data_IF_527359075923
#
_entry.id   IF_527359075923
#
_cell.length_a   1.000
_cell.length_b   1.000
_cell.length_c   1.000
_cell.angle_alpha   90.00
_cell.angle_beta   90.00
_cell.angle_gamma   90.00
#
_symmetry.space_group_name_H-M   'P 1'
#
loop_
_entity.id
_entity.type
_entity.pdbx_description
1 polymer ?
#
# COMPACT_ATOMS: atom_id res chain seq x y z
N UNK A 1 -2.95 2.25 -59.77
CA UNK A 1 -3.74 1.77 -58.73
C UNK A 1 -3.76 0.36 -58.89
N UNK A 2 -2.38 0.38 -57.47
CA UNK A 2 -1.33 -0.82 -57.23
C UNK A 2 -2.19 -1.01 -55.46
N UNK A 3 -2.57 -2.30 -54.86
CA UNK A 3 -2.83 -2.17 -53.83
C UNK A 3 -1.62 -3.08 -53.40
N UNK A 4 -0.94 -2.41 -52.07
CA UNK A 4 0.17 -3.48 -51.45
C UNK A 4 -0.80 -4.06 -50.28
N UNK A 5 -0.90 -4.95 -50.13
CA UNK A 5 -1.49 -6.14 -49.23
C UNK A 5 -0.06 -6.32 -48.29
N UNK A 6 -0.38 -5.88 -46.64
CA UNK A 6 0.64 -6.17 -45.49
C UNK A 6 0.48 -7.62 -44.94
N UNK A 7 1.26 -8.29 -45.05
CA UNK A 7 1.96 -9.56 -44.39
C UNK A 7 2.08 -9.59 -43.06
N UNK A 8 1.21 -9.83 -42.07
CA UNK A 8 1.43 -9.64 -40.65
C UNK A 8 1.85 -11.24 -40.38
N UNK A 9 3.52 -11.60 -39.77
CA UNK A 9 4.20 -12.36 -39.53
C UNK A 9 3.60 -12.40 -38.29
N UNK A 10 2.73 -13.31 -37.73
CA UNK A 10 2.96 -14.74 -36.21
C UNK A 10 4.13 -15.38 -36.23
N UNK A 11 4.83 -14.57 -34.86
CA UNK A 11 6.09 -15.51 -34.56
C UNK A 11 5.56 -16.26 -33.26
N UNK A 12 5.98 -17.63 -33.50
CA UNK A 12 5.18 -19.00 -33.13
C UNK A 12 6.44 -18.55 -31.90
N UNK A 13 5.98 -18.36 -30.74
CA UNK A 13 6.74 -18.40 -28.83
C UNK A 13 6.88 -20.34 -28.77
N UNK A 14 8.08 -20.87 -28.73
CA UNK A 14 8.06 -22.21 -28.48
C UNK A 14 7.82 -22.35 -26.99
N UNK A 15 7.10 -22.60 -26.39
CA UNK A 15 6.99 -23.13 -24.62
C UNK A 15 7.98 -24.30 -24.39
N UNK A 16 9.18 -24.14 -23.74
CA UNK A 16 10.04 -24.71 -22.76
C UNK A 16 9.12 -25.96 -22.19
N UNK A 17 9.27 -27.36 -22.19
CA UNK A 17 8.74 -28.03 -21.25
C UNK A 17 8.95 -27.86 -19.55
N UNK A 18 8.09 -27.52 -18.64
CA UNK A 18 8.11 -27.34 -17.37
C UNK A 18 8.89 -28.84 -16.55
N UNK A 19 9.64 -28.49 -15.84
CA UNK A 19 11.00 -29.79 -15.16
C UNK A 19 10.19 -29.64 -13.54
N UNK A 20 9.54 -31.42 -13.61
CA UNK A 20 8.65 -31.63 -12.53
C UNK A 20 9.59 -31.57 -10.77
N UNK A 21 8.87 -31.34 -10.12
CA UNK A 21 9.16 -30.61 -8.68
C UNK A 21 8.47 -31.64 -8.16
N UNK A 22 9.96 -32.20 -7.19
CA UNK A 22 9.49 -33.56 -6.34
C UNK A 22 8.48 -33.07 -5.19
N UNK A 23 7.73 -34.00 -4.71
CA UNK A 23 6.61 -33.56 -3.44
C UNK A 23 7.43 -34.66 -2.16
N UNK A 24 7.73 -33.28 -1.28
CA UNK A 24 8.14 -33.48 -0.41
C UNK A 24 7.33 -33.91 1.15
N UNK A 25 7.46 -35.31 1.75
CA UNK A 25 6.80 -35.36 2.51
C UNK A 25 6.63 -34.29 4.06
N UNK A 26 5.95 -34.45 4.31
CA UNK A 26 5.49 -33.51 6.17
C UNK A 26 6.15 -34.01 6.63
N UNK A 27 7.21 -33.05 7.24
CA UNK A 27 7.62 -32.66 8.60
C UNK A 27 7.05 -32.22 9.21
N UNK A 28 7.16 -33.31 10.94
CA UNK A 28 6.05 -33.06 11.83
C UNK A 28 6.78 -31.86 12.36
N UNK A 29 6.46 -30.79 13.35
CA UNK A 29 6.62 -29.66 14.50
C UNK A 29 7.75 -28.55 14.29
N UNK A 30 6.75 -27.43 13.93
CA UNK A 30 7.64 -26.18 13.51
C UNK A 30 7.53 -25.25 15.27
N UNK A 31 8.27 -25.42 16.31
CA UNK A 31 8.36 -24.63 17.05
C UNK A 31 8.17 -22.98 16.34
N UNK A 32 7.37 -22.20 17.06
CA UNK A 32 7.51 -20.74 16.70
C UNK A 32 8.60 -20.37 16.82
N UNK A 33 9.83 -19.97 15.31
CA UNK A 33 11.08 -19.22 15.61
C UNK A 33 10.73 -17.70 15.72
N UNK A 34 10.96 -17.36 16.74
CA UNK A 34 10.59 -15.80 17.00
C UNK A 34 11.43 -14.91 15.95
N UNK A 35 11.08 -13.81 15.79
CA UNK A 35 11.47 -13.22 14.45
C UNK A 35 13.10 -12.43 14.19
N UNK A 36 14.22 -12.80 14.13
CA UNK A 36 15.51 -12.56 14.55
C UNK A 36 16.59 -13.49 14.08
N UNK A 37 17.00 -12.65 13.12
CA UNK A 37 18.30 -13.45 11.61
C UNK A 37 17.99 -14.45 11.25
N UNK A 38 17.72 -14.58 9.87
CA UNK A 38 17.62 -15.59 8.90
C UNK A 38 19.21 -16.62 8.73
N UNK A 39 18.70 -17.57 8.65
CA UNK A 39 20.51 -18.11 8.49
C UNK A 39 21.41 -17.30 7.23
N UNK A 40 21.37 -16.29 6.60
CA UNK A 40 21.91 -15.52 5.45
C UNK A 40 22.72 -14.99 6.09
N UNK A 41 22.85 -14.17 7.42
CA UNK A 41 23.31 -13.11 8.41
C UNK A 41 22.90 -12.06 7.49
N UNK A 42 21.83 -11.32 7.28
CA UNK A 42 21.90 -9.99 6.54
C UNK A 42 20.44 -9.83 7.84
N UNK A 43 20.04 -8.73 8.13
CA UNK A 43 19.11 -7.58 8.76
C UNK A 43 18.04 -8.26 8.14
N UNK A 44 16.97 -7.80 9.10
CA UNK A 44 15.32 -8.17 8.81
C UNK A 44 15.30 -6.58 8.13
N UNK A 45 14.28 -6.66 7.19
CA UNK A 45 14.03 -5.51 6.25
C UNK A 45 12.68 -6.10 6.53
N UNK A 46 11.74 -4.47 6.79
CA UNK A 46 10.66 -4.42 6.88
C UNK A 46 10.11 -3.14 6.18
N UNK A 47 9.40 -3.39 5.04
CA UNK A 47 8.81 -2.18 4.26
C UNK A 47 7.35 -1.65 4.96
N UNK A 48 7.55 -0.26 5.50
CA UNK A 48 6.74 0.70 5.75
C UNK A 48 5.66 1.39 4.75
N UNK A 49 4.72 1.06 4.75
CA UNK A 49 3.57 1.63 4.07
C UNK A 49 2.59 2.40 4.54
N UNK A 50 3.26 3.62 4.69
CA UNK A 50 2.16 5.01 5.61
C UNK A 50 1.13 5.06 4.41
N UNK A 51 -0.41 5.80 4.92
CA UNK A 51 -0.97 5.93 4.09
C UNK A 51 -2.70 6.35 4.83
N UNK A 52 -3.39 7.33 4.23
CA UNK A 52 -4.53 7.96 4.81
C UNK A 52 -5.70 6.29 4.81
N UNK A 53 -5.23 5.66 3.19
CA UNK A 53 -6.11 4.06 3.16
C UNK A 53 -7.76 4.81 3.17
N UNK A 54 -8.23 5.44 2.37
CA UNK A 54 -9.39 5.74 2.65
C UNK A 54 -10.11 5.89 1.36
N UNK A 55 -11.18 3.92 0.54
CA UNK A 55 -9.83 3.22 1.14
C UNK A 55 -8.99 2.88 0.55
N UNK A 56 -8.01 2.08 1.10
CA UNK A 56 -6.76 1.14 0.81
C UNK A 56 -7.44 0.77 -0.57
N UNK A 57 -6.46 0.09 -1.71
CA UNK A 57 -6.92 -0.02 -3.34
C UNK A 57 -6.07 -1.21 -3.95
N UNK A 58 -6.21 -1.59 -4.63
CA UNK A 58 -5.07 -2.63 -5.03
C UNK A 58 -4.01 -2.11 -5.93
N UNK A 59 -3.32 -0.72 -6.35
CA UNK A 59 -2.80 0.03 -6.43
C UNK A 59 -1.79 0.52 -5.22
N UNK A 60 -2.17 0.56 -3.90
CA UNK A 60 -1.34 0.16 -2.77
C UNK A 60 -1.00 -1.13 -2.82
N UNK A 61 -1.48 -2.48 -2.82
CA UNK A 61 -1.29 -3.46 -2.70
C UNK A 61 -0.12 -3.83 -3.70
N UNK A 62 -0.41 -3.70 -5.08
CA UNK A 62 0.95 -3.45 -5.59
C UNK A 62 2.22 -3.50 -5.49
N UNK A 63 2.21 -1.71 -5.39
CA UNK A 63 2.50 -1.46 -5.17
C UNK A 63 3.76 -2.01 -3.92
N UNK A 64 3.60 -2.16 -2.66
CA UNK A 64 3.84 -2.91 -1.59
C UNK A 64 4.63 -4.03 -1.98
N UNK A 65 4.18 -5.05 -3.05
CA UNK A 65 4.57 -6.48 -2.98
C UNK A 65 5.67 -6.30 -4.75
N UNK A 66 5.64 -5.25 -5.17
CA UNK A 66 6.70 -4.64 -6.07
C UNK A 66 7.91 -4.47 -5.37
N UNK A 67 7.85 -3.60 -4.44
CA UNK A 67 8.96 -2.74 -3.70
C UNK A 67 9.23 -3.98 -2.91
N UNK A 68 8.53 -4.73 -2.39
CA UNK A 68 9.23 -6.02 -1.55
C UNK A 68 9.97 -7.47 -2.35
N UNK A 69 9.57 -7.52 -3.37
CA UNK A 69 10.28 -7.98 -4.08
C UNK A 69 11.87 -8.00 -4.68
N UNK A 70 11.68 -6.50 -5.04
CA UNK A 70 12.74 -5.63 -4.97
C UNK A 70 13.75 -5.21 -4.17
N UNK A 71 13.61 -5.11 -3.03
CA UNK A 71 14.34 -4.61 -2.02
C UNK A 71 14.98 -6.25 -1.21
N UNK A 72 13.76 -7.24 -1.59
CA UNK A 72 13.91 -8.46 -0.93
C UNK A 72 13.36 -7.91 0.93
N UNK A 73 12.29 -7.44 0.67
CA UNK A 73 11.53 -7.42 1.74
C UNK A 73 11.03 -8.64 2.75
N UNK A 74 11.81 -9.11 4.05
CA UNK A 74 10.98 -9.64 4.92
C UNK A 74 9.69 -9.70 4.85
N UNK A 75 9.13 -8.33 5.56
CA UNK A 75 7.43 -8.24 5.98
C UNK A 75 7.23 -6.62 4.93
N UNK A 76 5.86 -6.62 5.33
CA UNK A 76 5.35 -5.04 4.81
C UNK A 76 4.63 -4.54 5.94
N UNK A 77 4.56 -3.85 6.54
CA UNK A 77 3.43 -2.97 7.43
C UNK A 77 2.87 -2.40 7.01
N UNK A 78 1.52 -2.28 6.93
CA UNK A 78 0.81 -0.63 6.54
C UNK A 78 -0.02 -0.31 7.75
N UNK A 79 0.53 0.85 7.79
CA UNK A 79 0.41 1.90 8.51
C UNK A 79 -0.47 3.30 8.82
N UNK A 80 -1.99 2.53 8.57
CA UNK A 80 -3.29 3.28 8.29
C UNK A 80 -2.90 4.83 9.40
N UNK A 81 -2.87 6.08 8.81
CA UNK A 81 -2.73 7.23 9.90
C UNK A 81 -3.61 7.82 10.79
N UNK A 82 -3.27 8.31 11.98
CA UNK A 82 -4.72 8.28 12.66
C UNK A 82 -5.19 9.65 12.41
N UNK A 83 -4.93 10.75 12.76
CA UNK A 83 -4.76 12.25 12.00
C UNK A 83 -4.13 12.53 11.14
N UNK A 84 -4.89 12.54 9.94
CA UNK A 84 -3.86 12.96 8.55
C UNK A 84 -3.59 14.85 8.91
N UNK A 85 -2.35 15.17 9.25
CA UNK A 85 -2.06 16.65 8.91
C UNK A 85 -2.47 17.39 7.34
N UNK A 86 -2.28 16.57 6.40
CA UNK A 86 -2.42 17.39 5.21
C UNK A 86 -3.78 16.95 4.89
N UNK A 87 -4.76 16.33 5.40
CA UNK A 87 -6.10 16.30 4.76
C UNK A 87 -6.95 17.19 5.97
N UNK A 88 -6.57 18.10 6.73
CA UNK A 88 -7.57 18.88 7.21
C UNK A 88 -8.79 19.56 7.08
N UNK A 89 -8.67 20.02 5.49
CA UNK A 89 -9.47 20.37 4.66
C UNK A 89 -10.50 19.96 4.50
N UNK A 90 -10.56 18.32 4.33
CA UNK A 90 -11.62 17.54 3.90
C UNK A 90 -11.54 16.20 4.96
N UNK A 91 -13.37 16.09 4.63
CA UNK A 91 -13.65 14.63 5.71
C UNK A 91 -12.99 13.81 5.57
N UNK A 92 -12.46 12.70 6.06
CA UNK A 92 -11.63 11.32 5.98
C UNK A 92 -12.44 10.58 6.91
N UNK A 93 -12.62 9.49 6.75
CA UNK A 93 -13.33 8.53 7.26
C UNK A 93 -12.96 7.62 8.39
N UNK A 94 -13.30 7.86 9.67
CA UNK A 94 -13.05 7.27 11.29
C UNK A 94 -11.78 6.21 10.58
N UNK A 95 -10.60 6.64 11.64
CA UNK A 95 -9.46 5.30 11.51
C UNK A 95 -9.99 4.49 11.69
N UNK A 96 -10.56 3.88 12.40
CA UNK A 96 -10.86 2.53 12.81
C UNK A 96 -11.87 1.71 11.56
N UNK A 97 -12.69 2.32 10.87
CA UNK A 97 -12.73 2.29 9.41
C UNK A 97 -11.64 1.79 8.76
N UNK A 98 -11.16 3.14 8.28
CA UNK A 98 -9.71 2.38 7.53
C UNK A 98 -8.63 1.71 7.79
N UNK A 99 -8.18 1.17 8.64
CA UNK A 99 -7.56 -0.08 9.84
C UNK A 99 -8.28 -0.70 9.17
N UNK A 100 -9.79 -1.28 9.64
CA UNK A 100 -10.50 -2.40 9.17
C UNK A 100 -10.64 -3.24 7.64
N UNK A 101 -10.50 -1.88 6.67
CA UNK A 101 -10.40 -1.93 5.42
C UNK A 101 -9.06 -2.37 4.96
N UNK A 102 -7.89 -2.33 5.51
CA UNK A 102 -6.45 -2.02 5.38
C UNK A 102 -6.12 -3.54 5.82
N UNK A 103 -6.83 -4.17 6.95
CA UNK A 103 -6.57 -5.97 7.62
C UNK A 103 -7.62 -6.60 6.50
N UNK A 104 -8.36 -6.27 5.84
CA UNK A 104 -8.98 -7.10 5.29
C UNK A 104 -8.10 -7.30 3.78
N UNK A 105 -7.85 -5.69 3.30
CA UNK A 105 -7.33 -6.02 2.07
C UNK A 105 -6.00 -6.92 1.89
N UNK A 106 -5.16 -6.69 2.89
CA UNK A 106 -4.02 -7.19 3.58
C UNK A 106 -3.71 -8.80 4.13
N UNK A 107 -5.20 -9.28 4.37
CA UNK A 107 -5.21 -10.52 4.99
C UNK A 107 -4.39 -11.72 3.95
N UNK A 108 -4.38 -12.01 2.61
CA UNK A 108 -4.18 -12.85 1.91
C UNK A 108 -2.43 -12.95 1.69
N UNK A 109 -1.71 -12.17 2.08
CA UNK A 109 -0.45 -11.84 1.95
C UNK A 109 0.36 -12.23 3.32
N UNK A 110 0.87 -13.11 3.09
CA UNK A 110 1.49 -13.39 4.50
C UNK A 110 2.74 -12.90 5.09
N UNK A 111 3.25 -11.79 3.86
CA UNK A 111 3.77 -11.10 4.57
C UNK A 111 3.53 -9.59 4.32
N UNK A 112 2.39 -9.38 4.43
CA UNK A 112 2.00 -7.74 4.61
C UNK A 112 1.28 -7.86 6.46
N UNK A 113 1.99 -7.10 6.90
CA UNK A 113 1.07 -6.78 8.16
C UNK A 113 0.30 -5.39 8.45
N UNK A 114 -0.45 -5.29 9.75
CA UNK A 114 -1.03 -3.83 9.94
C UNK A 114 -0.82 -3.12 11.33
N UNK A 115 -0.31 -2.36 11.07
CA UNK A 115 0.04 -1.28 12.52
C UNK A 115 -1.08 -0.22 12.72
N UNK A 116 -1.14 -0.47 13.90
CA UNK A 116 -2.01 0.94 14.89
C UNK A 116 -1.61 2.01 15.35
N UNK A 117 0.17 1.99 15.25
CA UNK A 117 0.84 2.97 16.00
C UNK A 117 0.45 4.24 15.37
N UNK A 118 -0.10 4.43 14.95
CA UNK A 118 -0.33 6.15 14.08
C UNK A 118 -1.70 6.46 15.00
N UNK A 119 -3.13 4.81 14.66
CA UNK A 119 -4.10 5.49 15.49
C UNK A 119 -4.29 5.76 16.77
N UNK A 120 -3.12 4.83 17.66
CA UNK A 120 -3.27 5.06 18.75
C UNK A 120 -2.36 5.84 19.68
N UNK A 121 -1.62 6.87 18.52
CA UNK A 121 -0.74 7.63 18.99
C UNK A 121 -1.60 8.79 18.94
N UNK A 122 -2.31 9.61 20.03
CA UNK A 122 -2.65 11.08 19.88
C UNK A 122 -2.14 12.29 19.11
N UNK A 123 -3.28 13.06 18.52
CA UNK A 123 -2.44 14.49 17.93
C UNK A 123 -2.16 13.91 16.27
N UNK A 124 -1.89 14.78 15.95
CA UNK A 124 -1.31 14.80 14.27
C UNK A 124 -0.37 14.03 13.80
N UNK A 125 -0.31 13.27 12.78
CA UNK A 125 0.25 11.85 12.88
C UNK A 125 1.63 12.04 11.61
N UNK A 126 2.41 12.27 12.05
CA UNK A 126 3.84 12.34 11.52
C UNK A 126 4.75 11.80 10.59
N UNK A 127 5.26 11.26 9.71
CA UNK A 127 6.18 10.15 9.05
C UNK A 127 7.09 9.95 10.33
N UNK A 128 7.94 10.94 10.54
CA UNK A 128 8.95 10.78 11.75
C UNK A 128 8.25 10.38 12.85
N UNK A 129 7.50 10.09 13.55
CA UNK A 129 6.93 9.62 14.33
C UNK A 129 6.52 8.80 14.07
N UNK A 130 5.72 7.95 13.31
CA UNK A 130 5.82 6.61 12.78
C UNK A 130 7.01 6.15 12.79
N UNK A 131 7.91 6.22 11.83
CA UNK A 131 9.61 5.83 11.71
C UNK A 131 10.06 5.42 13.42
N UNK A 132 9.90 6.35 14.41
CA UNK A 132 10.34 6.26 15.54
C UNK A 132 10.01 5.25 16.04
N UNK A 133 8.70 5.35 16.21
CA UNK A 133 7.72 4.06 17.00
C UNK A 133 8.92 2.86 16.38
N UNK A 134 8.25 2.66 14.74
CA UNK A 134 8.44 1.65 14.48
C UNK A 134 10.20 0.80 14.50
N UNK A 135 11.22 1.52 14.32
CA UNK A 135 12.44 1.96 15.05
C UNK A 135 12.70 1.08 16.37
N UNK A 136 12.04 2.01 17.09
CA UNK A 136 12.05 1.56 19.04
C UNK A 136 11.51 0.05 19.20
N UNK A 137 10.46 -0.51 18.19
CA UNK A 137 9.75 -1.89 18.17
C UNK A 137 9.99 -2.81 17.65
N UNK A 138 11.15 -2.26 16.55
CA UNK A 138 12.01 -3.32 15.96
C UNK A 138 13.49 -2.86 15.79
N UNK A 139 14.52 -2.77 16.48
CA UNK A 139 15.79 -2.15 16.56
C UNK A 139 16.46 -2.69 15.68
N UNK A 140 16.49 -3.81 15.54
CA UNK A 140 17.36 -5.04 14.62
C UNK A 140 17.07 -4.74 13.19
N UNK A 141 15.91 -4.14 12.59
CA UNK A 141 15.83 -4.22 11.12
C UNK A 141 15.79 -2.81 10.24
N UNK A 142 16.16 -3.39 9.39
CA UNK A 142 16.14 -2.15 8.55
C UNK A 142 15.24 -1.57 7.36
N UNK A 143 14.34 0.03 7.68
CA UNK A 143 12.82 0.52 7.44
C UNK A 143 13.63 0.66 6.28
N UNK A 144 12.52 0.43 5.21
CA UNK A 144 12.21 0.82 4.17
C UNK A 144 10.65 1.61 4.00
N UNK A 145 10.65 2.95 4.06
CA UNK A 145 9.48 4.24 3.75
C UNK A 145 8.99 3.96 2.52
N UNK A 146 7.45 3.38 2.22
CA UNK A 146 7.23 3.33 0.35
C UNK A 146 6.36 4.51 0.38
N UNK A 147 6.43 5.51 -0.35
CA UNK A 147 5.41 6.37 -0.77
C UNK A 147 5.00 6.84 -2.18
N UNK A 148 4.59 7.36 -2.64
CA UNK A 148 3.78 7.96 -3.70
C UNK A 148 4.70 8.43 -4.44
N UNK A 149 5.66 9.00 -5.52
CA UNK A 149 7.06 9.77 -6.12
C UNK A 149 6.55 11.14 -5.75
N UNK A 150 5.11 11.25 -5.97
CA UNK A 150 4.44 12.38 -5.90
C UNK A 150 4.67 13.30 -4.10
N UNK A 151 4.82 12.42 -3.24
CA UNK A 151 4.46 12.62 -2.05
C UNK A 151 6.29 12.95 -2.10
N UNK A 152 6.44 12.21 -2.09
CA UNK A 152 8.58 11.71 -2.10
C UNK A 152 9.09 13.12 -2.96
N UNK A 153 8.85 13.30 -3.80
CA UNK A 153 8.80 14.81 -4.49
C UNK A 153 8.95 16.18 -3.55
N UNK A 154 8.43 16.39 -2.48
CA UNK A 154 7.87 17.04 -1.54
C UNK A 154 8.43 16.37 0.03
N UNK A 155 9.22 16.13 0.11
CA UNK A 155 9.97 15.15 1.29
C UNK A 155 10.13 16.57 2.14
N UNK A 156 10.94 17.12 1.03
CA UNK A 156 11.91 18.59 2.30
C UNK A 156 10.93 19.42 2.83
N UNK A 157 9.62 19.23 2.67
CA UNK A 157 8.61 19.98 3.63
C UNK A 157 8.17 18.87 5.17
N UNK A 158 8.44 18.01 4.76
CA UNK A 158 8.25 16.83 5.85
C UNK A 158 8.51 17.27 7.21
N UNK A 159 8.37 16.80 8.58
CA UNK A 159 8.93 17.70 9.75
C UNK A 159 9.93 16.45 9.96
N UNK A 160 10.87 17.22 10.60
CA UNK A 160 12.44 16.40 10.71
C UNK A 160 12.94 15.74 9.62
N UNK A 161 13.26 16.43 8.41
CA UNK A 161 13.46 15.50 7.00
C UNK A 161 15.29 15.37 7.87
N UNK A 162 16.25 15.67 8.40
CA UNK A 162 17.20 15.48 8.73
C UNK A 162 17.41 14.49 9.09
N UNK A 163 16.31 13.58 10.35
CA UNK A 163 16.28 12.75 11.21
C UNK A 163 15.47 11.44 10.24
N UNK A 164 14.70 11.90 9.46
CA UNK A 164 14.13 10.44 8.49
C UNK A 164 14.96 10.27 7.60
N UNK A 165 16.32 10.77 6.99
CA UNK A 165 17.23 10.34 6.59
C UNK A 165 17.98 9.27 7.24
N UNK A 166 18.67 8.98 8.22
CA UNK A 166 18.71 7.96 9.48
C UNK A 166 17.99 7.19 9.70
N UNK A 167 16.61 7.37 9.87
CA UNK A 167 15.66 6.12 10.10
C UNK A 167 15.24 4.89 8.94
N UNK A 168 15.46 5.39 8.02
CA UNK A 168 15.18 4.84 6.68
C UNK A 168 15.27 4.75 5.65
N UNK A 169 15.91 4.23 4.62
CA UNK A 169 15.68 4.03 3.09
C UNK A 169 14.01 4.27 2.59
N UNK A 170 14.26 5.53 1.87
CA UNK A 170 12.69 6.20 1.11
C UNK A 170 12.99 5.32 -0.71
N UNK A 171 11.47 4.80 -0.49
CA UNK A 171 10.93 4.30 -1.83
C UNK A 171 10.25 4.79 -2.64
N UNK A 172 10.34 5.92 -3.49
CA UNK A 172 9.02 6.42 -4.32
C UNK A 172 8.66 5.33 -5.25
N UNK A 173 7.41 4.89 -5.13
CA UNK A 173 6.86 4.59 -6.23
C UNK A 173 5.48 5.36 -7.06
N UNK A 174 5.99 4.81 -8.40
CA UNK A 174 5.28 5.71 -9.78
C UNK A 174 5.13 5.01 -10.64
N UNK A 175 3.80 5.07 -11.37
CA UNK A 175 3.54 4.43 -12.45
C UNK A 175 4.01 4.49 -13.96
N UNK A 176 4.07 3.51 -15.00
CA UNK A 176 4.30 4.28 -16.63
C UNK A 176 4.08 5.70 -16.77
N UNK A 177 5.19 6.00 -17.24
CA UNK A 177 5.09 7.31 -18.31
C UNK A 177 4.92 8.93 -17.36
N UNK A 178 5.50 8.55 -15.84
CA UNK A 178 5.39 9.33 -14.94
C UNK A 178 6.41 10.05 -14.70
N UNK A 179 6.95 11.14 -14.87
CA UNK A 179 8.79 11.64 -14.44
C UNK A 179 8.88 11.60 -13.03
N UNK A 180 10.09 10.47 -13.15
CA UNK A 180 10.77 10.35 -12.05
C UNK A 180 12.12 11.01 -11.94
N UNK A 181 12.10 12.67 -10.66
CA UNK A 181 12.85 13.63 -9.76
C UNK A 181 14.01 12.68 -9.27
N UNK A 182 14.76 12.71 -9.74
CA UNK A 182 15.52 11.87 -9.00
C UNK A 182 16.21 13.14 -7.73
N UNK A 183 16.14 12.70 -6.31
CA UNK A 183 16.89 13.73 -5.54
C UNK A 183 18.18 13.67 -5.33
N UNK A 184 18.92 12.94 -6.36
CA UNK A 184 20.26 12.86 -5.61
C UNK A 184 21.05 12.14 -4.42
N UNK A 185 20.26 11.46 -3.86
CA UNK A 185 20.42 10.50 -2.56
C UNK A 185 20.62 9.45 -2.61
N UNK A 186 21.44 8.46 -1.68
CA UNK A 186 22.06 7.13 -2.07
C UNK A 186 20.67 6.56 -1.17
N UNK A 187 20.16 7.24 0.15
CA UNK A 187 18.92 6.81 1.28
C UNK A 187 17.29 7.01 0.12
N UNK A 188 17.41 7.07 -1.11
CA UNK A 188 16.22 7.06 -2.06
C UNK A 188 16.69 6.25 -3.08
N UNK A 189 15.54 6.05 -3.34
CA UNK A 189 15.10 4.81 -4.65
C UNK A 189 13.64 5.30 -5.12
N UNK A 190 13.92 5.33 -6.68
CA UNK A 190 12.35 5.22 -7.12
C UNK A 190 12.33 4.17 -8.03
N UNK A 191 10.97 3.86 -8.02
CA UNK A 191 10.46 1.97 -8.76
C UNK A 191 9.21 2.80 -9.45
N UNK A 192 9.87 2.39 -10.77
CA UNK A 192 8.48 2.34 -11.19
C UNK A 192 7.63 0.66 -11.52
N UNK A 193 6.50 0.98 -11.17
CA UNK A 193 5.66 -0.37 -10.24
C UNK A 193 4.60 -0.64 -12.08
N UNK A 194 4.19 -1.98 -11.80
CA UNK A 194 3.01 -1.86 -12.69
C UNK A 194 1.29 -1.58 -12.31
N UNK A 195 1.79 -0.15 -11.82
CA UNK A 195 0.57 0.02 -10.71
C UNK A 195 -0.47 0.41 -11.69
N UNK A 196 -1.75 0.38 -11.47
CA UNK A 196 -3.20 0.53 -12.31
C UNK A 196 -2.93 1.87 -11.75
N UNK A 197 -3.88 2.81 -12.56
CA UNK A 197 -4.34 4.00 -12.36
C UNK A 197 -5.95 4.35 -11.60
N UNK A 198 -5.23 3.87 -10.03
CA UNK A 198 -6.41 3.76 -9.11
C UNK A 198 -6.32 4.68 -8.34
N UNK A 199 -7.33 5.47 -7.45
CA UNK A 199 -6.94 6.43 -6.61
C UNK A 199 -8.43 5.69 -5.72
N UNK A 200 -7.50 6.35 -4.32
CA UNK A 200 -8.97 6.80 -3.71
C UNK A 200 -9.84 7.65 -3.75
N UNK A 201 -9.99 8.24 -3.96
CA UNK A 201 -10.66 9.75 -4.32
C UNK A 201 -11.66 9.47 -5.31
N UNK A 202 -11.22 8.25 -6.81
CA UNK A 202 -12.02 7.87 -7.53
C UNK A 202 -12.98 6.74 -7.02
N UNK A 203 -12.25 5.86 -6.02
CA UNK A 203 -13.25 5.06 -4.83
C UNK A 203 -13.99 5.72 -4.65
N UNK A 204 -14.16 6.46 -4.18
CA UNK A 204 -14.85 7.45 -3.17
C UNK A 204 -16.20 7.93 -3.80
N UNK A 205 -15.49 8.77 -5.32
CA UNK A 205 -16.52 9.60 -6.18
C UNK A 205 -17.52 8.56 -6.72
N UNK A 206 -16.80 7.31 -7.21
CA UNK A 206 -17.40 5.84 -7.67
C UNK A 206 -18.73 5.56 -6.63
N UNK A 207 -18.02 5.36 -5.75
CA UNK A 207 -19.34 4.98 -4.55
C UNK A 207 -20.70 5.93 -4.23
N UNK A 208 -20.09 7.28 -4.27
CA UNK A 208 -20.89 8.43 -4.17
C UNK A 208 -22.12 8.54 -5.13
N UNK A 209 -21.64 8.37 -6.25
CA UNK A 209 -22.49 8.02 -7.78
C UNK A 209 -23.33 6.64 -8.28
N UNK A 210 -23.13 5.77 -7.21
CA UNK A 210 -23.64 4.53 -7.40
C UNK A 210 -22.82 3.68 -8.05
N UNK A 211 -21.93 4.06 -8.79
CA UNK A 211 -21.08 3.17 -9.45
C UNK A 211 -20.25 1.78 -8.76
N UNK A 212 -19.76 0.67 -9.87
CA UNK A 212 -18.92 -0.29 -8.94
C UNK A 212 -17.25 0.10 -8.58
N UNK A 213 -16.82 -0.09 -7.66
CA UNK A 213 -15.28 -0.75 -7.19
C UNK A 213 -14.88 -1.94 -7.14
N UNK A 214 -15.21 -2.74 -7.91
CA UNK A 214 -15.26 -4.11 -7.95
C UNK A 214 -13.80 -3.98 -8.69
N UNK A 215 -12.72 -4.78 -8.26
CA UNK A 215 -11.77 -5.01 -8.84
C UNK A 215 -10.52 -3.59 -8.55
N UNK A 216 -11.43 -2.58 -8.26
CA UNK A 216 -10.09 -1.50 -7.80
C UNK A 216 -9.77 -1.46 -6.33
N UNK A 217 -10.34 -2.17 -5.17
CA UNK A 217 -10.43 -2.56 -3.97
C UNK A 217 -10.27 -3.96 -4.14
N UNK A 218 -9.93 -4.50 -2.77
CA UNK A 218 -10.12 -6.35 -2.87
C UNK A 218 -11.49 -6.46 -2.18
N UNK A 219 -12.62 -7.61 -2.87
CA UNK A 219 -13.34 -7.85 -2.55
C UNK A 219 -14.03 -7.90 -1.14
N UNK A 220 -13.48 -8.43 -0.21
CA UNK A 220 -13.49 -7.80 1.14
C UNK A 220 -14.03 -6.46 1.25
N UNK A 221 -12.72 -5.36 0.83
CA UNK A 221 -13.16 -3.78 1.13
C UNK A 221 -14.81 -3.52 0.79
N UNK A 222 -14.85 -3.90 -1.12
CA UNK A 222 -15.93 -3.54 -1.06
C UNK A 222 -17.46 -4.09 -0.57
N UNK A 223 -17.17 -5.21 0.07
CA UNK A 223 -18.17 -5.60 0.99
C UNK A 223 -18.30 -5.44 2.22
N UNK A 224 -17.63 -4.67 2.87
CA UNK A 224 -17.42 -3.56 3.99
C UNK A 224 -17.75 -2.01 4.06
N UNK A 225 -16.96 -1.41 3.02
CA UNK A 225 -18.15 -0.43 1.80
C UNK A 225 -19.49 -0.27 2.17
N UNK A 226 -19.68 -1.29 1.42
CA UNK A 226 -21.45 -1.37 1.22
C UNK A 226 -22.15 -1.57 2.51
N UNK A 227 -21.54 -2.55 3.40
CA UNK A 227 -22.39 -3.17 5.13
C UNK A 227 -22.47 -2.11 6.16
N UNK A 228 -21.37 -0.95 6.07
CA UNK A 228 -21.02 0.35 6.86
C UNK A 228 -21.71 1.34 5.99
N UNK A 229 -21.97 1.37 4.52
CA UNK A 229 -22.85 2.65 3.94
C UNK A 229 -21.37 4.26 3.58
N UNK A 230 -20.05 3.52 3.62
CA UNK A 230 -19.13 4.22 3.33
C UNK A 230 -19.11 5.07 2.09
N UNK A 231 -18.72 6.23 2.28
CA UNK A 231 -18.27 6.91 0.86
C UNK A 231 -20.44 7.19 0.49
N UNK A 232 -20.97 6.99 0.66
CA UNK A 232 -22.33 6.91 0.08
C UNK A 232 -22.54 8.76 0.35
N UNK A 233 -23.17 9.34 -0.58
CA UNK A 233 -24.12 10.65 -0.58
C UNK A 233 -25.06 10.42 0.82
N UNK A 234 -24.86 10.89 1.69
CA UNK A 234 -26.32 11.27 2.45
C UNK A 234 -27.43 12.17 1.90
N UNK A 235 -28.19 10.60 1.66
CA UNK A 235 -29.74 10.56 1.52
C UNK A 235 -30.24 12.11 2.36
N UNK A 236 -30.82 12.63 1.50
CA UNK A 236 -31.53 13.93 2.49
C UNK A 236 -32.75 13.25 3.25
N UNK A 237 -32.27 13.00 4.50
CA UNK A 237 -33.00 13.10 5.66
C UNK A 237 -34.40 12.92 5.21
N UNK A 238 -35.52 11.71 5.35
CA UNK A 238 -36.40 11.55 5.05
C UNK A 238 -36.97 12.40 6.11
N UNK A 239 -37.65 13.47 5.25
CA UNK A 239 -38.70 14.08 6.10
C UNK A 239 -39.58 12.96 6.86
N UNK A 240 -39.86 12.81 8.48
CA UNK A 240 -40.41 11.74 9.14
C UNK A 240 -42.30 12.63 8.78
N UNK A 241 -43.16 12.38 7.97
CA UNK A 241 -44.09 13.12 8.28
C UNK A 241 -44.76 13.71 9.49
N UNK A 242 -44.89 14.84 9.59
CA UNK A 242 -45.30 15.19 11.16
C UNK A 242 -47.03 14.60 11.36
N UNK A 243 -47.01 13.87 11.91
CA UNK A 243 -48.13 13.01 12.43
C UNK A 243 -48.89 14.32 13.19
N UNK A 244 -49.88 14.53 13.02
CA UNK A 244 -51.00 15.34 13.30
C UNK A 244 -51.95 15.04 14.51
#
# INVERSE_FOLDING_TARGET
MRTRTASTRISTITAKPSAKVPMASPSTGTAATLPGTRASGRKFRLGVMGGTFDPIHHGHLVAASEVAAVFDLDEVVFVPTGHPWQKSSRSVSPAEHRYLMTVIATASNPRFTVSRVDIDRPGLTYTIDTLRDLRAARPEAELYFITGADALAQIMSWKDIDELWSLAHFVGVTRPGHELHDLGRKDVSLLEVPAMAISSTDCRDRVAEDQPVWYLVPDGVVQYIAKYGLYRALEPADRFPATN
#
